data_IF_820160965723
#
_entry.id   IF_820160965723
#
_cell.length_a   1.000
_cell.length_b   1.000
_cell.length_c   1.000
_cell.angle_alpha   90.00
_cell.angle_beta   90.00
_cell.angle_gamma   90.00
#
_symmetry.space_group_name_H-M   'P 1'
#
loop_
_entity.id
_entity.type
_entity.pdbx_description
1 polymer ?
#
# COMPACT_ATOMS: atom_id res chain seq x y z
N UNK A 1 -10.03 15.11 -2.35
CA UNK A 1 -10.27 14.29 -3.98
C UNK A 1 -10.90 13.08 -3.48
N UNK A 2 -11.59 13.05 -4.68
CA UNK A 2 -12.37 11.59 -5.35
C UNK A 2 -11.71 10.20 -5.41
N UNK A 3 -11.74 9.48 -4.24
CA UNK A 3 -11.24 7.95 -4.41
C UNK A 3 -11.21 7.00 -5.65
N UNK A 4 -12.47 7.44 -6.01
CA UNK A 4 -13.06 6.41 -7.49
C UNK A 4 -13.12 7.31 -8.61
N UNK A 5 -12.51 8.80 -8.62
CA UNK A 5 -12.35 9.57 -9.85
C UNK A 5 -12.03 8.83 -11.01
N UNK A 6 -10.71 7.94 -10.64
CA UNK A 6 -10.02 6.99 -11.75
C UNK A 6 -11.36 5.75 -12.20
N UNK A 7 -11.74 4.97 -11.43
CA UNK A 7 -13.11 4.06 -11.59
C UNK A 7 -13.95 4.43 -12.92
N UNK A 8 -14.41 6.08 -12.24
CA UNK A 8 -15.55 6.87 -12.96
C UNK A 8 -14.91 7.27 -14.33
N UNK A 9 -13.66 7.48 -14.50
CA UNK A 9 -13.56 8.31 -15.97
C UNK A 9 -13.13 6.90 -16.64
N UNK A 10 -12.72 5.59 -16.05
CA UNK A 10 -12.88 4.22 -16.87
C UNK A 10 -13.67 3.71 -17.64
N UNK A 11 -14.89 3.77 -16.00
CA UNK A 11 -15.81 3.44 -16.95
C UNK A 11 -16.82 4.03 -17.86
N UNK A 12 -16.45 5.49 -18.04
CA UNK A 12 -16.75 6.74 -18.67
C UNK A 12 -16.41 6.22 -20.15
N UNK A 13 -15.17 5.83 -20.50
CA UNK A 13 -14.29 5.48 -21.44
C UNK A 13 -14.83 4.29 -21.83
N UNK A 14 -15.36 3.39 -21.19
CA UNK A 14 -15.95 2.03 -21.81
C UNK A 14 -14.41 0.76 -21.43
N UNK A 15 -13.57 0.95 -21.03
CA UNK A 15 -12.62 0.58 -20.60
C UNK A 15 -12.70 -0.52 -19.27
N UNK A 16 -13.41 -0.28 -18.67
CA UNK A 16 -14.29 -0.96 -17.33
C UNK A 16 -15.64 -1.03 -17.69
N UNK A 17 -16.09 -2.40 -17.77
CA UNK A 17 -17.35 -2.73 -18.26
C UNK A 17 -17.92 -2.35 -16.63
N UNK A 18 -19.27 -2.09 -16.75
CA UNK A 18 -20.60 -1.74 -16.10
C UNK A 18 -21.09 -2.88 -14.88
N UNK A 19 -20.55 -3.85 -14.93
CA UNK A 19 -20.56 -5.04 -13.93
C UNK A 19 -19.45 -5.15 -12.63
N UNK A 20 -18.12 -4.83 -13.34
CA UNK A 20 -17.41 -4.54 -12.49
C UNK A 20 -17.31 -3.13 -11.81
N UNK A 21 -17.38 -2.00 -12.37
CA UNK A 21 -17.76 -0.91 -12.38
C UNK A 21 -18.93 -1.02 -11.26
N UNK A 22 -20.10 -1.56 -11.51
CA UNK A 22 -20.94 -1.62 -10.01
C UNK A 22 -20.64 -2.65 -8.83
N UNK A 23 -20.20 -3.42 -9.16
CA UNK A 23 -19.22 -4.08 -8.01
C UNK A 23 -18.52 -3.59 -7.10
N UNK A 24 -17.47 -2.76 -8.32
CA UNK A 24 -16.35 -1.87 -7.06
C UNK A 24 -17.15 -0.41 -6.32
N UNK A 25 -18.30 -0.55 -6.66
CA UNK A 25 -19.03 0.70 -6.27
C UNK A 25 -19.64 0.28 -4.64
N UNK A 26 -20.28 -0.75 -4.97
CA UNK A 26 -21.15 -1.57 -3.94
C UNK A 26 -20.30 -1.85 -2.85
N UNK A 27 -18.89 -1.90 -3.63
CA UNK A 27 -18.14 -3.05 -2.35
C UNK A 27 -16.79 -2.03 -1.64
N UNK A 28 -16.69 -0.67 -1.95
CA UNK A 28 -15.79 0.31 -1.82
C UNK A 28 -15.93 0.49 -0.14
N UNK A 29 -17.13 0.56 0.54
CA UNK A 29 -17.50 0.45 2.10
C UNK A 29 -16.82 -0.08 2.94
N UNK A 30 -16.55 -1.35 2.06
CA UNK A 30 -14.82 -2.45 2.62
C UNK A 30 -13.67 -1.49 2.88
N UNK A 31 -13.54 -0.39 1.75
CA UNK A 31 -12.19 0.10 1.74
C UNK A 31 -12.20 1.34 3.09
N UNK A 32 -13.12 1.96 3.15
CA UNK A 32 -13.77 3.11 3.71
C UNK A 32 -13.74 2.24 5.31
N UNK A 33 -14.49 1.35 5.52
CA UNK A 33 -14.77 0.64 7.04
C UNK A 33 -13.04 0.21 6.92
N UNK A 34 -12.25 -0.14 6.39
CA UNK A 34 -10.87 -0.50 6.62
C UNK A 34 -9.73 0.60 6.78
N UNK A 35 -9.82 1.76 6.29
CA UNK A 35 -9.32 3.22 6.66
C UNK A 35 -9.97 3.45 7.69
N UNK A 36 -11.03 3.36 8.21
CA UNK A 36 -11.32 4.02 9.73
C UNK A 36 -10.95 3.00 10.73
N UNK A 37 -11.01 1.80 10.52
CA UNK A 37 -10.58 0.87 11.60
C UNK A 37 -9.09 0.97 11.70
N UNK A 38 -8.07 1.04 10.67
CA UNK A 38 -6.84 1.86 10.76
C UNK A 38 -6.33 2.85 11.45
N UNK A 39 -7.21 3.52 10.88
CA UNK A 39 -7.00 5.34 12.04
C UNK A 39 -7.29 5.33 13.45
N UNK A 40 -8.42 4.42 13.61
CA UNK A 40 -9.17 4.04 14.96
C UNK A 40 -7.67 3.11 16.07
N UNK A 41 -7.34 2.50 15.16
CA UNK A 41 -6.53 0.94 16.08
C UNK A 41 -5.08 1.89 16.08
N UNK A 42 -4.87 3.22 15.13
CA UNK A 42 -3.25 3.72 15.14
C UNK A 42 -3.08 4.83 16.10
N UNK A 43 -3.95 5.22 15.78
CA UNK A 43 -4.54 6.71 16.73
C UNK A 43 -3.90 7.78 15.22
N UNK A 44 -3.46 7.19 13.88
CA UNK A 44 -2.60 8.07 12.92
C UNK A 44 -3.79 8.21 11.92
N UNK A 45 -3.97 9.37 11.40
CA UNK A 45 -4.51 9.63 10.26
C UNK A 45 -4.20 9.09 8.94
N UNK A 46 -4.92 7.98 8.10
CA UNK A 46 -4.46 7.21 7.42
C UNK A 46 -4.21 8.65 5.88
N UNK A 47 -3.18 7.88 4.55
CA UNK A 47 -3.18 8.67 3.59
C UNK A 47 -3.59 9.08 2.60
N UNK A 48 -3.65 9.99 1.94
CA UNK A 48 -4.34 9.79 0.79
C UNK A 48 -4.45 8.59 -0.21
N UNK A 49 -6.10 8.09 -0.05
CA UNK A 49 -5.32 6.53 -0.89
C UNK A 49 -6.66 7.09 -2.42
N UNK A 50 -6.33 6.17 -3.47
CA UNK A 50 -7.32 6.39 -4.43
C UNK A 50 -7.39 5.10 -5.32
N UNK A 51 -8.04 4.65 -5.60
CA UNK A 51 -8.53 3.14 -6.17
C UNK A 51 -8.02 3.05 -7.89
N UNK A 52 -6.84 2.80 -8.31
CA UNK A 52 -6.70 1.86 -9.66
C UNK A 52 -7.30 1.12 -10.33
N UNK A 53 -7.74 1.74 -11.82
CA UNK A 53 -9.33 0.80 -12.59
C UNK A 53 -8.32 -0.37 -12.71
N UNK A 54 -6.69 -0.90 -12.62
CA UNK A 54 -6.27 -2.18 -13.25
C UNK A 54 -5.72 -3.48 -12.37
N UNK A 55 -5.81 -3.79 -12.64
CA UNK A 55 -4.61 -5.11 -11.76
C UNK A 55 -3.23 -4.38 -11.96
N UNK A 56 -2.36 -4.57 -11.33
CA UNK A 56 -0.92 -4.25 -10.67
C UNK A 56 -0.53 -5.57 -10.93
N UNK A 57 0.52 -5.64 -11.48
CA UNK A 57 1.60 -6.88 -11.88
C UNK A 57 2.40 -6.31 -11.68
N UNK A 58 3.59 -7.26 -11.20
CA UNK A 58 4.98 -6.67 -10.51
C UNK A 58 5.63 -7.60 -11.27
N UNK A 59 6.83 -7.44 -12.44
CA UNK A 59 7.74 -8.28 -12.88
C UNK A 59 9.09 -7.57 -12.61
N UNK A 60 10.05 -9.39 -12.26
CA UNK A 60 11.71 -8.47 -12.08
C UNK A 60 12.01 -7.88 -13.69
N UNK A 61 11.58 -8.35 -14.82
CA UNK A 61 12.01 -7.99 -15.74
C UNK A 61 11.16 -7.62 -16.79
N UNK A 62 10.92 -6.68 -18.10
CA UNK A 62 10.18 -6.77 -18.90
C UNK A 62 9.71 -8.35 -19.34
N UNK A 63 10.51 -9.26 -19.64
CA UNK A 63 10.29 -10.71 -20.29
C UNK A 63 10.31 -11.72 -19.23
N UNK A 64 10.37 -11.48 -17.63
CA UNK A 64 9.93 -12.59 -16.88
C UNK A 64 8.81 -13.09 -16.39
N UNK A 65 8.48 -14.08 -16.73
CA UNK A 65 6.79 -14.64 -16.57
C UNK A 65 6.45 -14.85 -14.88
N UNK A 66 7.41 -14.42 -13.99
CA UNK A 66 6.83 -14.07 -12.57
C UNK A 66 5.90 -13.35 -12.26
N UNK A 67 4.71 -13.73 -12.11
CA UNK A 67 3.52 -12.69 -11.76
C UNK A 67 3.34 -12.69 -10.28
N UNK A 68 3.62 -11.53 -9.89
CA UNK A 68 3.46 -11.11 -8.63
C UNK A 68 2.32 -10.21 -8.94
N UNK A 69 1.14 -10.28 -8.21
CA UNK A 69 0.03 -9.46 -7.96
C UNK A 69 0.06 -8.72 -7.43
N UNK A 70 -0.08 -7.35 -7.43
CA UNK A 70 0.13 -6.36 -6.28
C UNK A 70 -1.42 -5.42 -6.13
N UNK A 71 -1.86 -6.07 -4.68
CA UNK A 71 -3.47 -5.24 -4.80
C UNK A 71 -3.60 -4.38 -4.07
N UNK A 72 -2.40 -3.74 -3.67
CA UNK A 72 -1.99 -2.60 -3.60
C UNK A 72 -0.89 -1.85 -3.41
N UNK A 73 -0.35 -0.50 -3.14
CA UNK A 73 1.03 -0.41 -3.22
C UNK A 73 0.80 1.40 -2.65
N UNK A 74 1.83 1.90 -2.07
CA UNK A 74 2.43 2.74 -1.04
C UNK A 74 3.60 3.55 -2.43
N UNK A 75 3.02 4.92 -2.65
CA UNK A 75 3.46 5.10 -3.74
C UNK A 75 4.21 6.74 -3.20
N UNK A 76 5.26 7.42 -3.15
CA UNK A 76 5.55 9.04 -3.41
C UNK A 76 5.26 9.12 -4.53
N UNK A 77 4.49 10.79 -4.66
CA UNK A 77 3.99 11.49 -5.64
C UNK A 77 5.12 12.40 -5.55
N UNK A 78 5.77 12.75 -6.55
CA UNK A 78 6.57 14.18 -6.39
C UNK A 78 5.85 15.22 -7.36
N UNK A 79 5.10 16.35 -6.36
CA UNK A 79 5.08 17.78 -6.97
C UNK A 79 5.79 18.86 -7.11
N UNK A 80 5.13 19.84 -7.88
CA UNK A 80 6.04 21.21 -8.03
C UNK A 80 6.63 21.80 -6.86
N UNK A 81 5.76 21.43 -5.55
CA UNK A 81 5.78 21.97 -4.03
C UNK A 81 6.11 21.09 -3.15
N UNK A 82 5.69 19.52 -3.13
CA UNK A 82 6.11 18.77 -2.03
C UNK A 82 5.91 17.50 -2.85
N UNK A 83 6.56 16.02 -2.08
CA UNK A 83 6.15 15.40 -1.97
C UNK A 83 5.06 14.54 -0.91
N UNK A 84 3.84 13.60 -1.58
CA UNK A 84 2.93 13.36 -0.92
C UNK A 84 3.20 11.96 -0.90
N UNK A 85 3.11 11.43 -0.32
CA UNK A 85 2.76 10.12 -0.38
C UNK A 85 1.69 9.22 0.02
N UNK A 86 1.16 8.31 -1.07
CA UNK A 86 -0.42 7.95 -1.38
C UNK A 86 -0.57 6.52 -1.39
N UNK A 87 -1.42 6.02 -1.07
CA UNK A 87 -1.64 4.61 -1.53
C UNK A 87 -2.65 4.02 -2.72
N UNK A 88 -2.00 3.63 -3.50
CA UNK A 88 -2.96 3.21 -4.61
C UNK A 88 -3.40 1.39 -4.37
N UNK A 89 -4.82 1.62 -4.43
CA UNK A 89 -5.89 0.67 -4.22
C UNK A 89 -5.87 -0.48 -5.64
N UNK A 90 -5.58 -1.36 -5.89
CA UNK A 90 -5.90 -2.13 -7.43
C UNK A 90 -8.10 -2.54 -7.24
N UNK A 91 -8.16 -1.81 -8.20
CA UNK A 91 -9.83 -2.45 -8.57
C UNK A 91 -10.13 -3.57 -8.22
N UNK A 92 -9.85 -4.86 -8.68
CA UNK A 92 -9.68 -6.37 -8.07
C UNK A 92 -9.42 -6.93 -6.98
N UNK A 93 -8.99 -5.85 -5.94
CA UNK A 93 -9.07 -6.27 -4.74
C UNK A 93 -10.54 -5.79 -3.80
N UNK A 94 -10.72 -4.65 -4.72
CA UNK A 94 -12.34 -4.40 -4.07
C UNK A 94 -13.44 -5.46 -4.80
N UNK A 95 -13.40 -5.87 -5.54
CA UNK A 95 -14.25 -6.38 -6.28
C UNK A 95 -14.58 -7.88 -6.37
N UNK A 96 -13.02 -8.22 -5.72
CA UNK A 96 -13.02 -9.91 -5.10
C UNK A 96 -12.45 -10.69 -3.84
N UNK A 97 -11.81 -9.18 -2.90
CA UNK A 97 -10.88 -9.86 -2.01
C UNK A 97 -12.49 -10.06 -0.83
N UNK A 98 -12.05 -10.67 0.01
CA UNK A 98 -12.79 -10.59 1.34
C UNK A 98 -12.33 -9.16 2.18
N UNK A 99 -13.68 -8.71 2.84
CA UNK A 99 -13.69 -7.80 4.12
C UNK A 99 -12.11 -7.88 4.92
N UNK A 100 -12.01 -8.85 5.45
CA UNK A 100 -10.21 -9.30 6.36
C UNK A 100 -9.08 -9.32 5.52
N UNK A 101 -9.40 -9.73 4.21
CA UNK A 101 -8.08 -9.53 3.10
C UNK A 101 -8.01 -7.94 2.87
N UNK A 102 -8.89 -7.23 2.61
CA UNK A 102 -8.78 -5.65 1.91
C UNK A 102 -8.25 -4.96 3.32
N UNK A 103 -8.71 -4.96 4.47
CA UNK A 103 -8.27 -4.79 5.68
C UNK A 103 -6.97 -4.84 5.96
N UNK A 104 -6.50 -6.33 5.63
CA UNK A 104 -5.06 -6.46 6.11
C UNK A 104 -4.28 -5.70 5.20
N UNK A 105 -4.37 -5.53 3.62
CA UNK A 105 -3.63 -5.22 2.84
C UNK A 105 -3.27 -3.62 2.99
N UNK A 106 -4.84 -3.10 3.15
CA UNK A 106 -4.80 -1.58 3.47
C UNK A 106 -3.93 -1.16 4.99
N UNK A 107 -3.59 -2.47 6.15
CA UNK A 107 -2.87 -2.17 7.23
C UNK A 107 -1.72 -2.38 6.64
N UNK A 108 -1.31 -3.46 5.80
CA UNK A 108 -0.07 -3.49 5.22
C UNK A 108 0.61 -2.33 4.84
N UNK A 109 -0.08 -2.06 3.27
CA UNK A 109 0.15 -0.30 3.11
C UNK A 109 0.78 0.57 4.39
N UNK A 110 -0.25 0.71 5.26
CA UNK A 110 -0.05 1.54 6.40
C UNK A 110 1.14 1.66 6.76
N UNK A 111 1.54 0.40 7.45
CA UNK A 111 3.03 -0.09 7.40
C UNK A 111 3.94 0.64 6.91
N UNK A 112 4.26 0.07 5.46
CA UNK A 112 4.98 1.34 4.59
C UNK A 112 5.23 2.86 4.66
N UNK A 113 3.77 3.34 4.41
CA UNK A 113 3.25 4.18 4.72
C UNK A 113 3.94 4.90 5.83
N UNK A 114 3.67 4.50 6.98
CA UNK A 114 5.00 5.15 8.31
C UNK A 114 6.43 4.58 7.83
N UNK A 115 6.85 3.82 7.73
CA UNK A 115 8.16 3.57 7.55
C UNK A 115 8.87 4.55 6.45
N UNK A 116 8.36 4.57 5.49
CA UNK A 116 8.54 5.78 4.35
C UNK A 116 8.50 7.30 5.02
N UNK A 117 7.25 7.76 6.08
CA UNK A 117 7.77 9.05 6.61
C UNK A 117 8.36 8.59 7.41
N UNK A 118 9.10 8.22 8.64
CA UNK A 118 10.26 7.97 9.22
C UNK A 118 11.28 8.21 8.45
N UNK A 119 11.70 7.09 7.68
CA UNK A 119 13.31 7.34 6.44
C UNK A 119 13.43 9.14 6.21
N UNK A 120 11.82 9.32 5.57
CA UNK A 120 11.79 10.64 5.04
C UNK A 120 12.64 11.84 5.97
N UNK A 121 11.61 11.47 7.53
CA UNK A 121 12.00 12.47 8.72
C UNK A 121 13.31 12.75 9.16
N UNK A 122 13.80 11.49 9.08
CA UNK A 122 15.31 11.14 9.77
C UNK A 122 16.37 11.50 8.68
N UNK A 123 16.31 11.81 7.31
CA UNK A 123 17.31 11.89 6.36
C UNK A 123 17.69 10.73 6.00
N UNK A 124 18.02 9.30 6.29
CA UNK A 124 18.39 8.24 6.39
C UNK A 124 18.46 7.92 4.47
N UNK A 125 18.40 9.05 4.11
CA UNK A 125 18.47 8.96 2.42
C UNK A 125 19.51 10.13 2.16
N UNK A 126 20.49 9.27 2.00
CA UNK A 126 21.98 9.79 1.74
C UNK A 126 22.23 10.59 0.86
N UNK A 127 21.71 9.94 -0.34
CA UNK A 127 22.31 10.37 -2.09
C UNK A 127 21.11 11.03 -2.73
N UNK A 128 21.37 11.57 -3.55
CA UNK A 128 20.39 12.16 -4.73
C UNK A 128 20.19 11.04 -5.76
N UNK A 129 21.15 9.72 -5.84
CA UNK A 129 20.80 8.23 -5.95
C UNK A 129 19.88 7.49 -5.23
N UNK A 130 18.91 8.15 -4.41
CA UNK A 130 18.11 7.13 -2.76
C UNK A 130 16.96 6.67 -3.76
N UNK A 131 17.04 6.44 -5.13
CA UNK A 131 15.61 6.70 -6.22
C UNK A 131 15.26 4.98 -5.77
N UNK A 132 15.65 4.00 -6.23
CA UNK A 132 15.29 2.35 -6.24
C UNK A 132 15.17 1.55 -5.63
N UNK A 133 16.41 1.77 -4.63
CA UNK A 133 16.72 0.70 -3.55
C UNK A 133 15.65 0.62 -2.51
N UNK A 134 15.12 2.01 -2.45
CA UNK A 134 14.60 2.63 -1.16
C UNK A 134 13.01 1.16 -1.13
N UNK A 135 12.15 2.13 -2.05
CA UNK A 135 11.12 1.06 -2.86
C UNK A 135 11.20 -0.29 -3.11
N UNK A 136 12.70 -0.91 -3.32
CA UNK A 136 12.35 -2.10 -3.34
C UNK A 136 12.52 -2.88 -2.14
N UNK A 137 13.16 -2.28 -1.10
CA UNK A 137 14.24 -2.53 -0.27
C UNK A 137 12.33 -2.53 0.80
N UNK A 138 11.35 -1.63 0.89
CA UNK A 138 10.41 -1.70 1.56
C UNK A 138 9.49 -2.95 1.17
N UNK A 139 9.41 -2.73 -0.01
CA UNK A 139 8.57 -3.78 -0.60
C UNK A 139 9.03 -5.38 -0.49
N UNK A 140 11.15 -5.39 0.09
CA UNK A 140 11.17 -7.28 -0.17
C UNK A 140 11.75 -7.40 1.24
N UNK A 141 11.73 -6.20 2.07
CA UNK A 141 11.84 -6.26 3.49
C UNK A 141 10.87 -6.08 4.38
N UNK A 142 9.90 -7.27 4.47
CA UNK A 142 8.78 -7.29 5.87
C UNK A 142 10.13 -7.25 7.10
N UNK A 143 10.68 -7.72 7.15
CA UNK A 143 11.45 -7.65 8.37
C UNK A 143 11.81 -6.40 8.90
N UNK A 144 11.74 -5.09 8.18
CA UNK A 144 12.08 -3.97 8.32
C UNK A 144 10.88 -3.08 8.85
N UNK A 145 9.81 -3.22 8.12
CA UNK A 145 8.40 -3.00 8.81
C UNK A 145 8.10 -2.47 10.06
N UNK A 146 7.07 -1.56 10.82
CA UNK A 146 6.84 -1.38 11.79
C UNK A 146 6.41 -2.69 12.40
N UNK A 147 6.92 -3.01 13.81
CA UNK A 147 6.19 -4.36 14.33
C UNK A 147 4.36 -4.04 14.16
N UNK A 148 3.72 -4.68 13.80
CA UNK A 148 2.30 -4.30 13.43
C UNK A 148 1.57 -4.17 14.64
N UNK A 149 1.89 -4.96 15.92
CA UNK A 149 1.61 -5.07 17.37
C UNK A 149 1.88 -3.87 17.96
N UNK A 150 3.10 -3.11 17.83
CA UNK A 150 3.13 -1.85 18.14
C UNK A 150 2.23 -0.60 17.19
N UNK A 151 2.19 -1.08 16.93
CA UNK A 151 1.10 0.15 15.56
C UNK A 151 -0.56 0.04 15.89
N UNK A 152 -1.13 -1.33 15.57
CA UNK A 152 -2.32 -1.13 16.17
C UNK A 152 -2.64 -1.90 17.24
N UNK A 153 -3.95 -1.05 17.99
CA UNK A 153 -4.33 -1.30 19.12
C UNK A 153 -5.48 -2.46 18.67
N UNK A 154 -5.90 -3.76 17.86
CA UNK A 154 -6.64 -4.50 17.24
C UNK A 154 -6.46 -5.82 17.13
N UNK A 155 -6.77 -6.96 18.06
CA UNK A 155 -6.18 -8.34 17.79
C UNK A 155 -6.82 -8.67 16.41
N UNK A 156 -7.83 -8.15 16.10
CA UNK A 156 -8.82 -9.25 15.19
C UNK A 156 -8.23 -8.67 13.64
N UNK A 157 -7.73 -7.39 13.70
CA UNK A 157 -7.05 -6.88 12.46
C UNK A 157 -5.47 -7.54 12.43
N UNK A 158 -4.97 -7.39 13.58
CA UNK A 158 -3.40 -8.39 13.71
C UNK A 158 -3.50 -9.59 13.54
N UNK A 159 -4.48 -10.45 13.31
CA UNK A 159 -4.96 -11.38 13.40
C UNK A 159 -5.31 -11.84 11.49
N UNK A 160 -6.01 -10.90 11.28
CA UNK A 160 -5.93 -10.53 9.57
C UNK A 160 -4.27 -10.78 8.56
N UNK A 161 -3.63 -9.32 9.31
CA UNK A 161 -2.43 -9.32 8.90
C UNK A 161 -1.15 -10.32 9.05
N UNK A 162 -1.39 -11.34 10.20
CA UNK A 162 -0.20 -12.37 10.25
C UNK A 162 -0.89 -13.65 9.51
N UNK A 163 -2.09 -13.76 9.25
CA UNK A 163 -2.60 -14.42 8.28
C UNK A 163 -2.37 -14.84 6.69
N UNK A 164 -2.27 -13.24 6.42
CA UNK A 164 -2.50 -12.65 5.32
C UNK A 164 -0.62 -12.40 5.04
N UNK A 165 -0.15 -12.16 5.71
CA UNK A 165 1.28 -11.50 5.22
C UNK A 165 2.38 -12.82 6.35
N UNK A 166 2.46 -13.72 5.87
CA UNK A 166 3.24 -15.03 6.69
C UNK A 166 4.63 -14.80 6.99
N UNK A 167 5.12 -14.47 5.21
CA UNK A 167 6.28 -13.90 4.48
C UNK A 167 6.14 -13.31 3.19
N UNK A 168 5.41 -12.45 3.15
CA UNK A 168 4.49 -11.90 2.43
C UNK A 168 3.23 -12.48 1.99
N UNK A 169 2.77 -11.65 1.01
CA UNK A 169 1.41 -11.38 0.92
C UNK A 169 0.92 -13.36 0.46
N UNK A 170 -0.34 -13.82 1.00
CA UNK A 170 -0.78 -15.08 0.40
C UNK A 170 -2.11 -14.87 0.38
N UNK A 171 -2.66 -14.80 -0.70
CA UNK A 171 -4.48 -15.26 -0.65
C UNK A 171 -4.83 -15.93 -2.17
N UNK A 172 -4.22 -17.10 -2.17
CA UNK A 172 -4.50 -18.02 -3.31
C UNK A 172 -5.73 -17.88 -4.26
N UNK A 173 -6.96 -18.17 -3.64
CA UNK A 173 -8.49 -17.75 -3.52
C UNK A 173 -8.66 -16.04 -4.15
N UNK A 174 -8.28 -15.53 -4.03
CA UNK A 174 -7.80 -13.90 -4.66
C UNK A 174 -7.55 -13.79 -5.58
N UNK A 175 -6.09 -14.40 -5.73
CA UNK A 175 -5.59 -14.38 -6.77
C UNK A 175 -5.80 -15.41 -8.13
N UNK A 176 -6.44 -16.21 -7.90
CA UNK A 176 -7.25 -17.22 -8.63
C UNK A 176 -8.25 -16.44 -9.63
N UNK A 177 -9.30 -15.94 -8.66
CA UNK A 177 -10.21 -14.61 -8.84
C UNK A 177 -10.01 -13.75 -9.54
N UNK A 178 -8.92 -12.77 -9.36
CA UNK A 178 -8.29 -11.86 -10.34
C UNK A 178 -7.73 -12.21 -11.50
N UNK A 179 -7.26 -13.78 -11.69
CA UNK A 179 -6.82 -14.51 -12.74
C UNK A 179 -7.72 -14.90 -13.40
N UNK A 180 -9.14 -15.60 -13.32
CA UNK A 180 -10.22 -15.72 -13.61
C UNK A 180 -11.15 -14.68 -14.22
N UNK A 181 -11.31 -13.90 -13.73
CA UNK A 181 -12.30 -12.75 -13.59
C UNK A 181 -12.19 -11.09 -14.10
N UNK A 182 -10.69 -11.36 -14.31
CA UNK A 182 -9.83 -10.23 -14.46
C UNK A 182 -8.92 -10.21 -15.26
N UNK A 183 -8.19 -10.67 -15.38
CA UNK A 183 -6.30 -11.18 -16.20
C UNK A 183 -6.94 -11.93 -17.73
N UNK A 184 -7.58 -12.76 -17.81
CA UNK A 184 -8.27 -13.69 -18.73
C UNK A 184 -9.59 -12.94 -19.39
N UNK A 185 -9.97 -12.07 -18.39
CA UNK A 185 -11.19 -11.69 -19.77
C UNK A 185 -10.93 -9.83 -20.31
N UNK A 186 -9.20 -9.71 -19.76
CA UNK A 186 -9.01 -9.07 -20.59
C UNK A 186 -9.29 -7.27 -20.07
N UNK A 187 -9.52 -7.78 -18.56
CA UNK A 187 -9.90 -5.92 -18.34
C UNK A 187 -8.15 -5.67 -17.80
N UNK A 188 -8.78 -4.36 -17.54
CA UNK A 188 -7.14 -3.36 -17.05
C UNK A 188 -6.31 -3.99 -16.27
N UNK A 189 -5.15 -4.16 -17.11
CA UNK A 189 -3.95 -4.14 -16.30
C UNK A 189 -3.09 -3.18 -16.50
N UNK A 190 -2.07 -3.26 -15.66
CA UNK A 190 -0.88 -1.94 -15.35
C UNK A 190 0.32 -2.90 -15.13
N UNK A 191 1.51 -3.00 -15.99
CA UNK A 191 2.27 -4.02 -16.16
C UNK A 191 3.47 -2.99 -15.05
N UNK A 192 4.22 -3.07 -13.99
CA UNK A 192 5.20 -2.34 -13.67
C UNK A 192 6.53 -3.50 -12.94
N UNK A 193 7.80 -2.68 -13.97
CA UNK A 193 8.75 -3.36 -13.86
C UNK A 193 10.09 -2.31 -12.53
N UNK A 194 11.12 -3.14 -12.60
CA UNK A 194 11.80 -2.34 -11.37
C UNK A 194 11.98 -0.78 -12.21
N UNK A 195 12.51 -0.97 -13.55
CA UNK A 195 13.05 0.56 -14.02
C UNK A 195 11.93 1.35 -14.25
N UNK A 196 10.53 1.08 -14.38
CA UNK A 196 9.16 1.87 -14.38
C UNK A 196 8.48 2.30 -13.00
N UNK A 197 9.34 1.62 -11.76
CA UNK A 197 9.29 1.64 -10.60
C UNK A 197 9.64 2.99 -9.93
N UNK A 198 10.68 3.41 -10.59
CA UNK A 198 11.62 4.28 -10.12
C UNK A 198 11.07 5.95 -9.81
N UNK A 199 11.11 6.27 -8.53
CA UNK A 199 11.06 7.76 -8.63
C UNK A 199 12.47 8.11 -8.00
N UNK A 200 12.77 9.52 -8.79
CA UNK A 200 13.78 10.17 -8.42
C UNK A 200 13.27 11.46 -7.12
N UNK A 201 13.67 11.36 -6.03
CA UNK A 201 13.37 12.28 -5.09
C UNK A 201 14.71 13.41 -4.82
N UNK A 202 14.35 14.55 -5.25
CA UNK A 202 15.03 15.59 -4.97
C UNK A 202 15.12 15.81 -3.71
N UNK A 203 16.98 16.36 -2.83
CA UNK A 203 16.56 16.85 -1.86
C UNK A 203 15.73 17.77 -1.26
N UNK A 204 15.70 18.94 -2.26
CA UNK A 204 14.77 20.40 -2.26
C UNK A 204 13.32 20.22 -2.08
N UNK A 205 12.71 18.79 -2.54
CA UNK A 205 11.36 18.26 -2.44
C UNK A 205 11.14 17.79 -1.46
N UNK A 206 12.19 17.03 -0.64
CA UNK A 206 12.17 16.34 0.80
C UNK A 206 12.10 17.63 1.94
N UNK A 207 13.17 18.74 1.92
CA UNK A 207 13.31 19.78 2.52
C UNK A 207 11.43 20.53 2.82
N UNK A 208 11.22 20.10 1.87
CA UNK A 208 10.01 20.94 1.39
C UNK A 208 8.85 20.34 2.00
N UNK A 209 8.76 18.64 1.81
CA UNK A 209 7.79 17.90 3.00
C UNK A 209 7.45 18.74 4.20
N UNK A 210 6.09 18.73 4.35
CA UNK A 210 5.65 19.40 5.90
C UNK A 210 5.05 18.26 6.64
N UNK A 211 5.88 17.95 7.61
CA UNK A 211 5.40 16.43 7.89
C UNK A 211 5.41 17.32 9.82
N UNK A 212 4.05 16.75 9.79
CA UNK A 212 3.09 17.15 11.29
C UNK A 212 3.84 16.36 12.47
N UNK A 213 4.01 17.08 13.91
CA UNK A 213 5.01 16.87 15.00
C UNK A 213 4.41 15.61 15.42
N UNK A 214 3.21 15.76 15.26
CA UNK A 214 2.04 15.18 16.39
C UNK A 214 2.01 13.31 15.66
N UNK A 215 2.16 13.16 14.07
CA UNK A 215 2.96 12.24 13.23
C UNK A 215 3.77 11.69 13.41
N UNK A 216 5.69 12.57 13.56
CA UNK A 216 6.80 12.24 14.02
C UNK A 216 6.77 11.35 15.31
N UNK A 217 6.04 11.99 16.26
CA UNK A 217 6.01 11.47 17.38
C UNK A 217 5.48 10.44 17.93
N UNK A 218 4.14 10.57 17.28
CA UNK A 218 3.64 8.73 17.30
C UNK A 218 4.61 8.04 16.68
N UNK A 219 5.27 8.22 15.33
CA UNK A 219 6.00 7.27 14.79
C UNK A 219 7.35 7.01 15.68
N UNK A 220 7.61 7.65 16.45
CA UNK A 220 8.97 7.24 17.43
C UNK A 220 8.54 6.61 18.59
N UNK A 221 7.42 6.63 18.84
CA UNK A 221 6.64 6.06 19.89
C UNK A 221 6.15 4.16 19.87
N UNK A 222 6.20 4.21 18.06
CA UNK A 222 5.74 2.75 17.68
C UNK A 222 7.20 2.13 17.49
N UNK A 223 8.27 2.83 17.08
CA UNK A 223 9.71 2.48 16.95
C UNK A 223 9.96 1.82 18.61
N UNK A 224 9.57 2.71 19.54
CA UNK A 224 10.14 1.99 20.99
C UNK A 224 9.83 1.29 21.53
N UNK A 225 7.77 0.79 21.58
CA UNK A 225 7.31 -0.28 21.45
C UNK A 225 7.43 -1.52 21.04
N UNK A 226 7.66 -0.85 19.28
CA UNK A 226 8.48 -2.27 18.42
C UNK A 226 9.69 -3.17 18.98
N UNK A 227 10.98 -2.05 19.38
CA UNK A 227 12.17 -2.23 19.72
C UNK A 227 11.63 -3.12 21.25
N UNK A 228 10.89 -3.19 22.14
CA UNK A 228 10.46 -3.96 23.51
C UNK A 228 10.07 -4.84 23.30
N UNK A 229 9.35 -4.96 21.97
CA UNK A 229 8.68 -6.58 21.99
C UNK A 229 9.29 -7.55 21.35
N UNK A 230 10.17 -7.22 20.43
CA UNK A 230 11.64 -7.92 19.86
C UNK A 230 12.07 -8.21 20.58
N UNK A 231 12.52 -7.61 22.03
CA UNK A 231 13.57 -8.38 22.91
C UNK A 231 12.64 -9.01 23.77
N UNK A 232 11.62 -9.18 24.08
CA UNK A 232 11.14 -9.70 24.46
C UNK A 232 10.84 -11.64 24.04
N UNK A 233 11.28 -11.20 22.48
CA UNK A 233 10.99 -12.64 21.75
C UNK A 233 12.24 -13.26 22.03
N UNK A 234 13.06 -12.68 22.59
CA UNK A 234 14.34 -13.52 22.23
C UNK A 234 14.96 -14.03 24.08
N UNK A 235 13.69 -14.09 24.94
CA UNK A 235 14.23 -14.51 26.28
C UNK A 235 12.47 -15.46 26.29
#
# INVERSE_FOLDING_TARGET
>A
MNPLAKIEESFQKGVLPKKEYSLILKRFPLVVSGINRIEKASGVGFPIAYVEPSVIISSSTPNSFEFGILFARTIPVVTKKSIQIIIQISAPLIAYGLKGTIHAILAHEFLHYLELIRKLSTMDLLSDEVSVNLFENVYRDSDRLFEPRAVFDDNALLSHITKKFPSGFRDFKLEDKVMKYWIEKNLPTLRITLDTNIVKLSAVSISKMKLKNDLISKIQSFELKGSKLRRKRFY
#
